data_IF_928054985150
#
_entry.id   IF_928054985150
#
_cell.length_a   1.000
_cell.length_b   1.000
_cell.length_c   1.000
_cell.angle_alpha   90.00
_cell.angle_beta   90.00
_cell.angle_gamma   90.00
#
_symmetry.space_group_name_H-M   'P 1'
#
loop_
_entity.id
_entity.type
_entity.pdbx_description
1 polymer ?
#
# COMPACT_ATOMS: atom_id res chain seq x y z
N UNK A 1 76.13 10.48 -43.34
CA UNK A 1 76.02 11.24 -42.31
C UNK A 1 75.48 10.71 -41.49
N UNK A 2 76.14 10.62 -40.37
CA UNK A 2 75.75 10.55 -38.93
C UNK A 2 74.41 9.45 -38.79
N UNK A 3 74.28 9.15 -37.37
CA UNK A 3 74.92 8.09 -36.36
C UNK A 3 73.60 7.72 -35.31
N UNK A 4 73.95 6.39 -35.06
CA UNK A 4 74.34 6.14 -33.62
C UNK A 4 72.14 5.66 -33.05
N UNK A 5 71.77 5.31 -32.24
CA UNK A 5 72.37 3.61 -31.52
C UNK A 5 71.65 2.71 -31.29
N UNK A 6 71.65 1.20 -30.96
CA UNK A 6 71.26 0.13 -30.44
C UNK A 6 71.60 0.34 -29.33
N UNK A 7 70.70 0.14 -27.91
CA UNK A 7 71.51 -0.31 -26.58
C UNK A 7 69.93 -1.14 -26.03
N UNK A 8 70.84 -2.21 -25.68
CA UNK A 8 69.98 -3.19 -25.27
C UNK A 8 69.21 -2.87 -23.68
N UNK A 9 68.14 -3.46 -23.04
CA UNK A 9 67.87 -4.14 -21.74
C UNK A 9 67.38 -5.49 -21.78
N UNK A 10 68.01 -6.35 -21.34
CA UNK A 10 67.70 -7.69 -21.13
C UNK A 10 66.86 -8.31 -19.85
N UNK A 11 65.73 -9.12 -19.81
CA UNK A 11 65.13 -9.63 -18.42
C UNK A 11 64.07 -9.86 -19.17
N UNK A 12 63.55 -11.33 -19.00
CA UNK A 12 63.26 -12.34 -18.14
C UNK A 12 63.05 -11.57 -17.12
N UNK A 13 62.15 -11.89 -16.24
CA UNK A 13 60.95 -13.76 -16.63
C UNK A 13 59.77 -13.50 -16.17
N UNK A 14 59.09 -14.76 -17.00
CA UNK A 14 58.03 -15.34 -16.93
C UNK A 14 56.97 -15.05 -15.44
N UNK A 15 55.88 -15.10 -16.03
CA UNK A 15 54.60 -15.46 -15.22
C UNK A 15 54.20 -15.50 -14.31
N UNK A 16 52.57 -14.58 -14.30
CA UNK A 16 51.15 -15.37 -14.79
C UNK A 16 50.36 -14.08 -13.55
N UNK A 17 49.33 -14.25 -14.14
CA UNK A 17 47.66 -14.00 -13.86
C UNK A 17 47.53 -12.62 -13.19
N UNK A 18 46.96 -11.76 -13.57
CA UNK A 18 45.43 -11.84 -13.44
C UNK A 18 45.32 -10.26 -13.95
N UNK A 19 44.13 -10.10 -15.15
CA UNK A 19 43.50 -9.67 -15.74
C UNK A 19 42.45 -8.10 -15.26
N UNK A 20 42.35 -7.92 -14.06
CA UNK A 20 41.11 -7.50 -13.59
C UNK A 20 41.75 -6.13 -11.90
N UNK A 21 42.64 -5.48 -11.85
CA UNK A 21 43.14 -4.53 -11.16
C UNK A 21 43.68 -3.16 -12.27
N UNK A 22 43.28 -2.42 -11.33
CA UNK A 22 43.78 -0.60 -12.06
C UNK A 22 42.72 -0.40 -12.87
N UNK A 23 41.56 0.43 -13.14
CA UNK A 23 41.44 2.07 -13.94
C UNK A 23 40.36 2.19 -13.09
N UNK A 24 40.32 3.48 -12.91
CA UNK A 24 39.35 4.97 -12.41
C UNK A 24 39.08 4.78 -11.04
N UNK A 25 40.20 5.59 -10.78
CA UNK A 25 40.00 6.70 -9.12
C UNK A 25 38.63 7.38 -10.13
N UNK A 26 37.81 7.76 -8.63
CA UNK A 26 36.80 8.88 -8.99
C UNK A 26 37.62 9.23 -7.53
N UNK A 27 37.06 10.45 -7.13
CA UNK A 27 37.50 11.32 -6.33
C UNK A 27 36.50 11.76 -5.15
N UNK A 28 37.24 11.13 -3.61
CA UNK A 28 36.46 10.76 -2.32
C UNK A 28 35.87 12.44 -2.30
N UNK A 29 34.62 12.68 -2.23
CA UNK A 29 33.57 13.44 -2.37
C UNK A 29 33.10 13.66 -0.60
N UNK A 30 33.81 14.17 0.00
CA UNK A 30 33.24 14.23 1.43
C UNK A 30 32.45 15.40 1.76
N UNK A 31 30.98 14.62 1.11
CA UNK A 31 30.08 15.38 1.29
C UNK A 31 29.09 14.41 2.83
N UNK A 32 28.72 15.54 3.89
CA UNK A 32 28.49 15.35 5.22
C UNK A 32 27.32 14.57 4.73
N UNK A 33 27.33 13.45 5.27
CA UNK A 33 26.13 12.19 5.45
C UNK A 33 24.90 13.11 6.01
N UNK A 34 23.88 13.65 5.39
CA UNK A 34 22.73 14.16 6.40
C UNK A 34 21.98 13.27 6.56
N UNK A 35 21.77 13.49 8.02
CA UNK A 35 21.36 12.45 9.52
C UNK A 35 20.07 11.70 9.01
N UNK A 36 20.60 10.75 8.41
CA UNK A 36 19.02 9.85 7.97
C UNK A 36 18.30 9.20 8.82
N UNK A 37 17.95 10.31 9.63
CA UNK A 37 16.65 9.98 10.80
C UNK A 37 15.11 10.73 10.50
N UNK A 38 14.53 9.82 9.41
CA UNK A 38 13.64 9.10 9.97
C UNK A 38 13.42 7.50 9.46
N UNK A 39 13.22 6.65 10.28
CA UNK A 39 12.45 5.53 10.40
C UNK A 39 10.96 6.29 10.07
N UNK A 40 10.58 6.02 8.65
CA UNK A 40 9.61 6.20 8.66
C UNK A 40 8.85 5.36 9.07
N UNK A 41 7.72 5.00 9.86
CA UNK A 41 7.04 3.94 10.29
C UNK A 41 6.19 2.91 9.37
N UNK A 42 7.43 1.93 8.79
CA UNK A 42 6.70 1.04 7.65
C UNK A 42 5.75 0.25 8.28
N UNK A 43 4.24 0.03 7.77
CA UNK A 43 3.25 -0.57 7.44
C UNK A 43 2.25 -0.38 7.77
N UNK A 44 1.95 0.32 8.28
CA UNK A 44 -0.16 0.87 9.50
C UNK A 44 -0.25 2.04 8.81
N UNK A 45 -1.17 2.92 8.35
CA UNK A 45 -2.01 3.94 8.10
C UNK A 45 -2.28 4.17 9.58
N UNK A 46 -2.11 5.79 9.75
CA UNK A 46 -1.53 5.97 11.07
C UNK A 46 -3.51 6.21 11.52
N UNK A 47 -3.15 6.20 12.86
CA UNK A 47 -4.55 5.96 13.95
C UNK A 47 -6.10 6.96 13.43
N UNK A 48 -5.73 7.93 13.43
CA UNK A 48 -6.57 8.67 13.27
C UNK A 48 -7.32 8.53 11.94
N UNK A 49 -6.42 8.31 11.13
CA UNK A 49 -6.78 8.28 9.47
C UNK A 49 -7.40 6.88 9.18
N UNK A 50 -6.91 5.69 10.41
CA UNK A 50 -7.64 4.15 10.18
C UNK A 50 -9.09 4.52 10.82
N UNK A 51 -9.38 5.06 12.13
CA UNK A 51 -10.57 5.38 12.36
C UNK A 51 -11.18 6.12 11.66
N UNK A 52 -10.88 6.96 11.12
CA UNK A 52 -12.04 8.39 10.12
C UNK A 52 -12.56 7.00 9.42
N UNK A 53 -11.75 6.60 7.99
CA UNK A 53 -12.13 5.46 7.82
C UNK A 53 -12.82 4.62 7.92
N UNK A 54 -12.76 3.71 9.24
CA UNK A 54 -13.48 2.62 9.66
C UNK A 54 -15.25 3.47 9.89
N UNK A 55 -15.01 4.27 10.33
CA UNK A 55 -16.34 4.86 10.63
C UNK A 55 -17.14 5.34 9.33
N UNK A 56 -16.41 5.88 8.40
CA UNK A 56 -17.18 6.07 7.11
C UNK A 56 -17.51 4.55 6.59
N UNK A 57 -16.59 3.92 6.18
CA UNK A 57 -17.03 2.56 5.70
C UNK A 57 -18.43 1.99 6.36
N UNK A 58 -18.25 2.04 7.77
CA UNK A 58 -19.45 1.61 8.61
C UNK A 58 -20.95 2.58 8.05
N UNK A 59 -20.70 3.47 8.08
CA UNK A 59 -21.76 4.63 7.58
C UNK A 59 -21.74 3.97 6.29
N UNK A 60 -21.24 4.35 4.93
CA UNK A 60 -21.31 3.52 4.08
C UNK A 60 -22.05 2.48 4.03
N UNK A 61 -21.86 1.58 4.32
CA UNK A 61 -22.57 0.11 4.56
C UNK A 61 -23.72 -0.06 4.69
N UNK A 62 -24.50 1.12 5.40
CA UNK A 62 -25.74 1.35 5.73
C UNK A 62 -26.29 2.35 4.68
N UNK A 63 -25.80 2.68 4.23
CA UNK A 63 -26.49 3.82 2.73
C UNK A 63 -27.00 2.18 1.64
N UNK A 64 -28.19 3.15 1.15
CA UNK A 64 -29.18 1.83 0.45
C UNK A 64 -28.27 1.88 -0.92
N UNK A 65 -27.50 2.57 -1.43
CA UNK A 65 -26.76 2.30 -2.69
C UNK A 65 -26.03 1.16 -2.55
N UNK A 66 -25.70 1.01 -1.22
CA UNK A 66 -24.40 0.19 -0.89
C UNK A 66 -24.86 -1.48 -0.48
N UNK A 67 -26.10 -1.40 -0.15
CA UNK A 67 -26.85 -2.92 -0.10
C UNK A 67 -26.49 -3.82 -1.23
N UNK A 68 -26.48 -3.49 -2.22
CA UNK A 68 -26.05 -4.61 -2.95
C UNK A 68 -24.67 -5.02 -3.38
N UNK A 69 -23.70 -4.41 -2.13
CA UNK A 69 -22.29 -4.16 -2.13
C UNK A 69 -21.26 -4.90 -0.89
N UNK A 70 -22.44 -5.08 0.03
CA UNK A 70 -22.39 -5.55 1.74
C UNK A 70 -21.60 -7.01 1.55
N UNK A 71 -22.01 -8.10 1.21
CA UNK A 71 -22.05 -9.50 1.19
C UNK A 71 -21.89 -9.89 -0.50
N UNK A 72 -20.74 -10.67 -0.60
CA UNK A 72 -20.66 -11.51 -1.98
C UNK A 72 -21.53 -12.05 -2.78
N UNK A 73 -23.30 -11.18 -2.56
CA UNK A 73 -23.88 -11.77 -3.70
C UNK A 73 -23.71 -11.02 -4.68
N UNK A 74 -22.79 -10.30 -4.91
CA UNK A 74 -22.53 -9.80 -5.99
C UNK A 74 -21.35 -10.33 -6.44
N UNK A 75 -20.87 -11.37 -6.04
CA UNK A 75 -19.41 -12.21 -6.08
C UNK A 75 -19.88 -14.09 -6.39
N UNK A 76 -21.55 -14.12 -6.57
CA UNK A 76 -22.05 -15.64 -6.92
C UNK A 76 -22.34 -14.95 -8.55
N UNK A 77 -21.90 -15.22 -9.61
CA UNK A 77 -22.48 -14.97 -10.50
C UNK A 77 -23.48 -16.63 -10.54
N UNK A 78 -24.58 -15.49 -11.25
CA UNK A 78 -25.99 -15.97 -11.72
C UNK A 78 -25.07 -16.83 -13.31
N UNK A 79 -24.51 -15.74 -13.60
CA UNK A 79 -23.99 -15.88 -15.01
C UNK A 79 -22.84 -16.53 -15.11
N UNK A 80 -22.21 -17.44 -14.41
CA UNK A 80 -21.04 -18.44 -14.54
C UNK A 80 -19.54 -17.21 -14.66
N UNK A 81 -19.90 -16.05 -14.42
CA UNK A 81 -17.93 -15.39 -14.43
C UNK A 81 -17.77 -14.98 -13.26
N UNK A 82 -16.89 -15.64 -12.75
CA UNK A 82 -16.07 -15.03 -11.71
C UNK A 82 -15.56 -13.95 -11.38
N UNK A 83 -15.65 -13.19 -10.65
CA UNK A 83 -14.71 -11.88 -10.78
C UNK A 83 -13.47 -12.24 -10.40
N UNK A 84 -12.14 -11.84 -11.14
CA UNK A 84 -10.70 -11.61 -11.14
C UNK A 84 -10.71 -11.78 -9.97
N UNK A 85 -10.72 -10.88 -8.77
CA UNK A 85 -10.76 -10.09 -7.71
C UNK A 85 -11.86 -9.89 -6.84
N UNK A 86 -12.38 -10.76 -5.94
CA UNK A 86 -13.93 -10.22 -5.42
C UNK A 86 -13.23 -9.27 -4.07
N UNK A 87 -14.28 -8.34 -4.55
CA UNK A 87 -14.23 -6.80 -3.27
C UNK A 87 -15.47 -6.48 -2.88
N UNK A 88 -15.84 -6.26 -1.59
CA UNK A 88 -16.81 -6.00 -0.88
C UNK A 88 -17.14 -5.04 0.39
N UNK A 89 -17.86 -4.60 0.75
CA UNK A 89 -17.52 -3.44 2.06
C UNK A 89 -17.11 -3.94 2.78
N UNK A 90 -18.10 -5.70 3.32
CA UNK A 90 -17.76 -5.84 4.48
C UNK A 90 -16.14 -6.56 4.54
N UNK A 91 -15.66 -6.99 3.51
CA UNK A 91 -13.72 -7.44 3.13
C UNK A 91 -12.90 -5.82 3.32
N UNK A 92 -13.58 -4.95 2.60
CA UNK A 92 -12.41 -3.74 3.17
C UNK A 92 -12.64 -3.16 4.63
N UNK A 93 -13.59 -3.46 5.43
CA UNK A 93 -13.78 -3.21 6.76
C UNK A 93 -12.94 -3.97 7.55
N UNK A 94 -12.72 -5.58 6.73
CA UNK A 94 -12.19 -6.34 7.88
C UNK A 94 -10.94 -6.31 7.49
N UNK A 95 -10.34 -5.85 6.45
CA UNK A 95 -9.24 -5.77 6.11
C UNK A 95 -8.46 -4.45 6.40
N UNK A 96 -9.05 -3.13 6.45
CA UNK A 96 -8.84 -2.21 7.10
C UNK A 96 -9.17 -2.14 8.68
N UNK A 97 -9.54 -3.36 9.65
CA UNK A 97 -9.78 -3.60 11.04
C UNK A 97 -8.15 -4.18 11.31
N UNK A 98 -7.61 -5.08 10.38
CA UNK A 98 -6.19 -6.47 10.44
C UNK A 98 -5.30 -5.39 9.90
N UNK A 99 -5.26 -4.05 9.98
CA UNK A 99 -4.46 -3.64 9.18
C UNK A 99 -3.38 -4.02 8.27
N UNK A 100 -4.26 -4.67 6.87
CA UNK A 100 -3.96 -4.82 5.90
C UNK A 100 -3.67 -3.56 4.69
N UNK A 101 -3.91 -2.07 4.97
CA UNK A 101 -4.01 -1.12 4.76
C UNK A 101 -2.88 -0.39 5.15
N UNK A 102 -1.72 -0.25 4.17
CA UNK A 102 -0.53 0.59 4.85
C UNK A 102 -0.76 2.27 4.24
N UNK A 103 -1.58 2.44 3.47
CA UNK A 103 -2.12 3.71 2.90
C UNK A 103 -3.46 4.05 2.63
N UNK A 104 -3.77 5.23 2.94
CA UNK A 104 -5.33 5.70 2.37
C UNK A 104 -5.66 4.60 0.84
N UNK A 105 -4.25 5.44 -0.43
CA UNK A 105 -4.10 4.72 -1.23
C UNK A 105 -4.79 2.97 -2.03
N UNK A 106 -4.28 2.67 -0.91
CA UNK A 106 -4.64 1.37 -0.98
C UNK A 106 -5.76 0.42 -1.04
N UNK A 107 -6.26 1.07 -0.05
CA UNK A 107 -8.24 1.06 0.25
C UNK A 107 -8.80 1.35 -0.96
N UNK A 108 -8.56 2.40 -1.64
CA UNK A 108 -9.07 3.26 -2.77
C UNK A 108 -9.25 2.48 -4.01
N UNK A 109 -7.92 2.37 -4.15
CA UNK A 109 -7.86 0.82 -4.99
C UNK A 109 -8.69 -0.15 -4.77
N UNK A 110 -9.09 -0.96 -3.90
CA UNK A 110 -10.00 -1.63 -3.60
C UNK A 110 -11.28 -1.52 -3.78
N UNK A 111 -11.30 -0.09 -3.19
CA UNK A 111 -13.04 0.17 -3.74
C UNK A 111 -13.14 0.60 -5.23
N UNK A 112 -12.03 1.03 -5.59
CA UNK A 112 -12.58 1.34 -7.09
C UNK A 112 -12.87 -0.63 -7.79
N UNK A 113 -11.92 -1.12 -7.48
CA UNK A 113 -12.00 -2.48 -7.59
C UNK A 113 -13.62 -3.24 -7.77
N UNK A 114 -14.55 -2.58 -6.27
CA UNK A 114 -15.92 -3.23 -6.54
C UNK A 114 -16.79 -2.53 -7.59
N UNK A 115 -16.24 -0.87 -7.90
CA UNK A 115 -16.97 -0.38 -9.00
C UNK A 115 -16.86 -1.49 -10.62
N UNK A 116 -15.27 -1.46 -10.25
CA UNK A 116 -14.62 -2.41 -11.68
C UNK A 116 -15.30 -3.66 -11.89
N UNK A 117 -15.24 -4.68 -11.09
CA UNK A 117 -16.03 -5.83 -10.80
C UNK A 117 -17.72 -5.70 -11.11
N UNK A 118 -18.48 -4.81 -10.56
CA UNK A 118 -19.91 -4.67 -10.81
C UNK A 118 -20.05 -4.40 -12.66
N UNK A 119 -19.08 -2.88 -13.55
CA UNK A 119 -18.97 -2.88 -14.90
C UNK A 119 -18.85 -3.86 -15.49
N UNK A 120 -17.40 -5.09 -15.16
CA UNK A 120 -17.50 -6.65 -15.89
C UNK A 120 -18.20 -7.57 -15.86
N UNK A 121 -19.41 -7.45 -14.84
CA UNK A 121 -20.24 -8.53 -14.71
C UNK A 121 -21.46 -7.88 -15.11
N UNK A 122 -22.12 -6.66 -15.25
CA UNK A 122 -22.89 -6.56 -15.68
C UNK A 122 -23.25 -5.15 -16.75
N UNK A 123 -21.96 -4.62 -17.36
CA UNK A 123 -21.83 -3.66 -18.49
C UNK A 123 -21.72 -2.35 -17.51
N UNK A 124 -21.89 -0.98 -18.69
CA UNK A 124 -21.37 0.15 -18.26
C UNK A 124 -23.08 0.76 -17.81
N UNK A 125 -24.19 0.50 -18.65
CA UNK A 125 -25.58 1.10 -18.30
C UNK A 125 -25.97 0.24 -17.52
N UNK A 126 -25.54 -0.48 -16.69
CA UNK A 126 -26.47 -1.39 -15.69
C UNK A 126 -26.73 -0.76 -14.07
N UNK A 127 -27.74 -0.87 -13.53
CA UNK A 127 -28.20 0.12 -12.48
C UNK A 127 -27.14 -0.40 -11.13
N UNK A 128 -26.34 -1.04 -11.53
CA UNK A 128 -25.79 -1.77 -10.37
C UNK A 128 -24.43 -1.05 -10.39
N UNK A 129 -23.87 -1.03 -11.83
CA UNK A 129 -22.86 -0.28 -12.02
C UNK A 129 -22.68 1.17 -12.01
N UNK A 130 -24.01 1.55 -11.68
CA UNK A 130 -24.12 3.28 -11.85
C UNK A 130 -24.26 3.34 -9.85
N UNK A 131 -24.75 2.39 -9.68
CA UNK A 131 -24.80 2.25 -8.17
C UNK A 131 -23.31 2.40 -7.68
N UNK A 132 -22.66 1.29 -7.72
CA UNK A 132 -21.17 1.31 -7.68
C UNK A 132 -20.20 2.30 -7.65
N UNK A 133 -20.56 3.02 -8.83
CA UNK A 133 -19.58 4.20 -9.52
C UNK A 133 -20.33 5.43 -8.36
N UNK A 134 -21.55 5.34 -7.77
CA UNK A 134 -21.95 6.15 -6.91
C UNK A 134 -21.63 6.36 -5.64
N UNK A 135 -21.10 5.00 -5.52
CA UNK A 135 -20.81 4.42 -3.86
C UNK A 135 -19.59 4.92 -4.53
N UNK A 136 -18.69 5.11 -4.95
CA UNK A 136 -16.92 4.73 -5.05
C UNK A 136 -16.81 6.66 -5.17
N UNK A 137 -17.53 7.86 -5.74
CA UNK A 137 -17.79 9.12 -5.89
C UNK A 137 -18.01 9.58 -4.29
N UNK A 138 -18.86 9.11 -3.74
CA UNK A 138 -19.45 9.12 -2.62
C UNK A 138 -18.54 9.01 -1.22
N UNK A 139 -18.00 7.83 -1.49
CA UNK A 139 -16.31 7.09 -0.39
C UNK A 139 -15.49 8.19 -0.80
N UNK A 140 -14.93 8.74 -2.08
CA UNK A 140 -13.78 9.65 -2.20
C UNK A 140 -13.67 11.31 -1.94
N UNK A 141 -14.64 11.60 -2.13
CA UNK A 141 -15.71 12.81 -0.93
C UNK A 141 -15.54 12.97 0.18
N UNK A 142 -15.31 11.51 1.03
CA UNK A 142 -15.36 11.07 2.07
C UNK A 142 -13.63 11.57 2.64
N UNK A 143 -13.02 10.97 1.45
CA UNK A 143 -11.71 10.80 1.78
C UNK A 143 -11.23 12.64 1.69
N UNK A 144 -11.75 13.33 0.94
CA UNK A 144 -11.23 14.72 0.32
C UNK A 144 -11.84 15.35 1.87
N UNK A 145 -12.22 15.13 2.48
CA UNK A 145 -12.68 15.85 4.09
C UNK A 145 -12.12 14.49 5.01
N UNK A 146 -11.04 14.18 4.68
CA UNK A 146 -10.12 13.25 5.94
C UNK A 146 -9.23 14.13 6.53
N UNK A 147 -8.93 14.28 8.15
CA UNK A 147 -7.99 15.08 8.57
C UNK A 147 -6.67 14.67 7.71
N UNK A 148 -5.64 15.73 8.26
CA UNK A 148 -3.83 15.14 8.20
C UNK A 148 -3.95 13.70 8.87
N UNK A 149 -2.67 13.07 8.30
CA UNK A 149 -2.06 12.30 9.31
C UNK A 149 -1.48 12.64 10.68
N UNK A 150 -1.57 12.95 12.06
CA UNK A 150 -1.79 13.23 12.81
C UNK A 150 -0.20 12.78 13.07
N UNK A 151 1.15 13.33 12.96
CA UNK A 151 2.44 13.51 12.76
C UNK A 151 2.83 13.00 14.69
N UNK A 152 1.95 13.16 15.81
CA UNK A 152 2.08 13.31 17.16
C UNK A 152 1.64 12.12 17.78
N UNK A 153 1.55 10.58 17.40
CA UNK A 153 1.26 10.02 18.33
C UNK A 153 2.08 8.26 17.96
N UNK A 154 3.01 8.55 18.54
CA UNK A 154 3.43 7.21 18.83
C UNK A 154 2.48 6.33 19.49
N UNK A 155 1.99 4.84 19.12
CA UNK A 155 1.59 3.94 19.99
C UNK A 155 0.40 3.59 20.18
N UNK A 156 0.01 2.68 19.21
CA UNK A 156 -1.88 1.96 20.07
C UNK A 156 -1.52 1.06 21.27
N UNK A 157 -1.78 2.25 22.23
CA UNK A 157 -1.60 1.06 23.41
C UNK A 157 -2.82 0.06 23.29
N UNK A 158 -2.86 -1.07 23.48
CA UNK A 158 -4.00 -1.78 23.45
C UNK A 158 -4.95 -1.64 24.43
N UNK A 159 -6.35 -1.64 23.72
CA UNK A 159 -7.19 -1.35 24.45
C UNK A 159 -7.84 -2.15 25.15
N UNK A 160 -7.53 -1.91 26.80
CA UNK A 160 -8.16 -2.53 27.78
C UNK A 160 -9.50 -2.76 27.52
N UNK A 161 -10.60 -3.81 27.60
CA UNK A 161 -11.78 -3.70 27.90
C UNK A 161 -12.49 -5.32 28.06
N UNK A 162 -12.45 -5.68 29.27
CA UNK A 162 -13.77 -6.08 29.85
C UNK A 162 -13.44 -6.13 31.53
N UNK A 163 -14.05 -5.27 31.77
CA UNK A 163 -15.00 -5.32 33.55
C UNK A 163 -15.66 -6.19 33.88
N UNK A 164 -15.43 -7.63 34.29
CA UNK A 164 -16.37 -8.50 34.33
C UNK A 164 -17.17 -7.90 35.60
N UNK A 165 -18.70 -7.64 35.02
CA UNK A 165 -19.72 -7.39 36.32
C UNK A 165 -19.64 -8.81 37.46
N UNK A 166 -19.11 -8.90 38.76
CA UNK A 166 -19.47 -9.55 39.70
C UNK A 166 -20.62 -9.24 40.04
N UNK A 167 -21.48 -10.19 39.53
CA UNK A 167 -23.47 -10.20 40.45
C UNK A 167 -22.70 -11.26 41.54
N UNK A 168 -23.00 -10.42 42.82
CA UNK A 168 -22.78 -10.91 44.08
C UNK A 168 -24.39 -11.82 44.11
N UNK A 169 -24.75 -13.06 44.56
CA UNK A 169 -25.83 -13.67 44.64
C UNK A 169 -26.29 -13.42 46.44
N UNK A 170 -27.46 -13.39 46.13
CA UNK A 170 -28.35 -12.84 47.61
C UNK A 170 -28.99 -14.07 47.55
#
# INVERSE_FOLDING_TARGET
MARIAISAHRGADRMATDPLMQALALPELDDPVPDMAVLEPVGTMPINQKSYLQRQLTALRRYRISEHFVWPEAGMSTHGRIANEPMHLVMLEHNLCNDKYSSVSSLVNDFKLIAANARNQYGDDHDLTHAAMKMQERFLSMIEAMPAADKNLEACAPVARIRRVHVEAY
#
